data_IF_020773856621
#
_entry.id   IF_020773856621
#
_cell.length_a   1.000
_cell.length_b   1.000
_cell.length_c   1.000
_cell.angle_alpha   90.00
_cell.angle_beta   90.00
_cell.angle_gamma   90.00
#
_symmetry.space_group_name_H-M   'P 1'
#
loop_
_entity.id
_entity.type
_entity.pdbx_description
1 polymer ?
#
# COMPACT_ATOMS: atom_id res chain seq x y z
N UNK A 1 12.62 27.83 12.00
CA UNK A 1 12.27 27.24 10.43
C UNK A 1 10.27 27.36 9.83
N UNK A 2 10.27 27.34 8.80
CA UNK A 2 8.25 27.20 9.37
C UNK A 2 8.13 26.08 7.82
N UNK A 3 8.47 24.79 8.23
CA UNK A 3 8.23 23.31 7.68
C UNK A 3 6.66 23.04 7.34
N UNK A 4 6.29 22.98 6.39
CA UNK A 4 4.84 22.52 6.14
C UNK A 4 5.34 20.92 5.71
N UNK A 5 4.45 20.21 6.08
CA UNK A 5 4.21 18.65 6.13
C UNK A 5 3.62 19.11 4.74
N UNK A 6 3.93 17.91 4.12
CA UNK A 6 3.49 17.00 3.02
C UNK A 6 2.35 15.74 2.65
N UNK A 7 1.84 15.29 4.21
CA UNK A 7 1.12 14.46 4.54
C UNK A 7 1.03 14.19 5.67
N UNK A 8 0.19 13.48 5.93
CA UNK A 8 -0.20 13.29 7.75
C UNK A 8 -0.95 11.55 7.74
N UNK A 9 0.02 11.22 8.53
CA UNK A 9 -0.35 9.59 8.37
C UNK A 9 -1.54 9.41 9.41
N UNK A 10 -2.39 8.88 8.87
CA UNK A 10 -3.87 8.56 9.90
C UNK A 10 -3.71 7.67 11.02
N UNK A 11 -3.34 6.49 10.25
CA UNK A 11 -3.51 5.12 11.36
C UNK A 11 -2.00 3.92 10.35
N UNK A 12 -1.54 3.07 11.10
CA UNK A 12 -0.68 1.92 10.44
C UNK A 12 -1.03 0.90 11.39
N UNK A 13 -0.94 -0.08 10.67
CA UNK A 13 -1.19 -1.12 10.84
C UNK A 13 0.26 -2.34 10.19
N UNK A 14 0.41 -4.02 11.12
CA UNK A 14 0.63 -4.94 10.68
C UNK A 14 -0.23 -5.83 10.79
N UNK A 15 0.37 -6.79 9.76
CA UNK A 15 -0.42 -8.33 10.08
C UNK A 15 0.79 -9.59 9.78
N UNK A 16 0.75 -10.48 10.47
CA UNK A 16 1.70 -11.94 10.03
C UNK A 16 0.27 -12.67 10.14
N UNK A 17 0.75 -13.54 9.05
CA UNK A 17 0.32 -14.85 8.56
C UNK A 17 1.30 -15.73 8.47
N UNK A 18 0.56 -17.21 8.06
CA UNK A 18 1.31 -18.24 7.80
C UNK A 18 2.45 -18.18 6.62
N UNK A 19 4.21 -18.16 6.83
CA UNK A 19 4.82 -17.92 5.58
C UNK A 19 4.69 -18.62 4.48
N UNK A 20 3.88 -19.18 4.10
CA UNK A 20 3.50 -19.72 2.68
C UNK A 20 2.68 -19.34 2.29
N UNK A 21 1.64 -18.32 3.19
CA UNK A 21 0.50 -17.24 3.10
C UNK A 21 1.18 -15.57 2.31
N UNK A 22 2.29 -15.59 2.43
CA UNK A 22 2.74 -14.48 2.45
C UNK A 22 2.57 -13.46 1.67
N UNK A 23 2.37 -13.77 0.79
CA UNK A 23 1.49 -12.61 -0.01
C UNK A 23 -0.06 -12.23 -0.17
N UNK A 24 -0.74 -12.54 0.68
CA UNK A 24 -1.80 -12.41 1.22
C UNK A 24 -1.53 -11.28 2.22
N UNK A 25 -0.91 -11.57 3.08
CA UNK A 25 -0.84 -11.13 3.97
C UNK A 25 -0.94 -9.09 3.97
N UNK A 26 -1.06 -8.77 3.22
CA UNK A 26 -1.19 -6.92 2.79
C UNK A 26 -3.03 -6.49 3.41
N UNK A 27 -3.91 -7.92 2.83
CA UNK A 27 -5.23 -7.85 2.80
C UNK A 27 -5.80 -7.57 4.35
N UNK A 28 -4.76 -8.01 5.29
CA UNK A 28 -4.77 -8.53 7.04
C UNK A 28 -4.72 -7.27 7.17
N UNK A 29 -3.62 -6.10 6.96
CA UNK A 29 -3.00 -5.16 7.47
C UNK A 29 -4.12 -4.26 7.00
N UNK A 30 -4.37 -4.31 5.86
CA UNK A 30 -5.42 -3.25 4.92
C UNK A 30 -6.50 -3.21 5.56
N UNK A 31 -7.23 -4.14 5.87
CA UNK A 31 -8.57 -4.25 6.94
C UNK A 31 -7.99 -3.65 8.41
N UNK A 32 -6.88 -3.94 8.95
CA UNK A 32 -6.52 -3.34 10.04
C UNK A 32 -6.83 -2.28 10.30
N UNK A 33 -5.96 -1.28 9.75
CA UNK A 33 -6.24 -0.11 9.53
C UNK A 33 -7.25 0.96 8.97
N UNK A 34 -7.75 0.00 7.81
CA UNK A 34 -9.43 0.81 7.39
C UNK A 34 -9.90 0.52 9.10
N UNK A 35 -10.17 -0.40 9.75
CA UNK A 35 -11.33 0.16 11.14
C UNK A 35 -10.40 1.00 12.14
N UNK A 36 -8.85 0.62 11.98
CA UNK A 36 -8.56 1.67 12.86
C UNK A 36 -8.82 3.19 12.80
N UNK A 37 -8.87 3.23 11.59
CA UNK A 37 -8.90 4.85 10.78
C UNK A 37 -10.24 5.37 10.85
N UNK A 38 -11.27 3.99 11.27
CA UNK A 38 -12.54 4.38 10.66
C UNK A 38 -13.03 4.64 9.55
N UNK A 39 -12.31 4.34 8.71
CA UNK A 39 -12.65 4.30 7.24
C UNK A 39 -12.90 3.28 6.24
N UNK A 40 -13.77 3.00 4.95
CA UNK A 40 -14.28 2.33 4.46
C UNK A 40 -13.04 1.83 3.13
N UNK A 41 -12.96 1.10 2.58
CA UNK A 41 -11.98 0.89 1.62
C UNK A 41 -12.04 1.92 -0.09
N UNK A 42 -13.80 2.24 0.17
CA UNK A 42 -14.15 2.93 -1.00
C UNK A 42 -13.99 4.12 -1.27
N UNK A 43 -13.27 4.76 0.43
CA UNK A 43 -12.96 5.97 0.60
C UNK A 43 -11.58 6.13 0.29
N UNK A 44 -10.88 5.14 0.00
CA UNK A 44 -9.44 5.38 -0.41
C UNK A 44 -9.28 5.66 -2.02
N UNK A 45 -8.52 6.70 -1.97
CA UNK A 45 -8.29 7.10 -3.89
C UNK A 45 -6.87 5.99 -3.78
N UNK A 46 -6.08 6.18 -3.53
CA UNK A 46 -4.68 4.97 -4.40
C UNK A 46 -4.35 4.30 -3.75
N UNK A 47 -4.11 3.37 -3.72
CA UNK A 47 -2.78 2.36 -2.81
C UNK A 47 -1.72 2.34 -3.88
N UNK A 48 -0.85 1.84 -2.82
CA UNK A 48 0.85 1.99 -3.33
C UNK A 48 0.97 0.31 -2.56
N UNK A 49 1.21 -0.89 -3.02
CA UNK A 49 1.47 -2.17 -2.91
C UNK A 49 3.19 -2.49 -2.95
N UNK A 50 3.59 -3.15 -2.60
CA UNK A 50 5.26 -3.45 -2.57
C UNK A 50 4.80 -4.38 -3.26
N UNK A 51 5.46 -4.24 -4.57
CA UNK A 51 5.29 -5.94 -5.58
C UNK A 51 6.58 -6.97 -5.23
N UNK A 52 6.80 -7.15 -4.22
CA UNK A 52 8.11 -7.97 -3.60
C UNK A 52 7.70 -9.21 -4.81
N UNK A 53 6.22 -9.53 -5.42
CA UNK A 53 6.12 -10.12 -6.60
C UNK A 53 4.89 -9.65 -7.29
N UNK A 54 4.65 -9.84 -8.41
CA UNK A 54 3.53 -9.38 -8.80
C UNK A 54 2.10 -9.89 -8.52
N UNK A 55 2.26 -11.26 -8.11
CA UNK A 55 1.34 -11.72 -7.17
C UNK A 55 0.62 -11.13 -6.01
N UNK A 56 1.81 -10.68 -5.49
CA UNK A 56 1.51 -9.88 -4.38
C UNK A 56 0.39 -8.45 -4.50
N UNK A 57 -0.07 -7.86 -5.56
CA UNK A 57 -0.80 -6.62 -6.03
C UNK A 57 -2.09 -7.70 -6.23
N UNK A 58 -2.02 -8.41 -7.53
CA UNK A 58 -2.90 -9.07 -8.11
C UNK A 58 -3.57 -9.72 -7.37
N UNK A 59 -3.40 -11.03 -6.06
CA UNK A 59 -3.94 -10.98 -5.01
C UNK A 59 -4.75 -10.12 -4.25
N UNK A 60 -3.99 -9.59 -3.74
CA UNK A 60 -4.63 -8.46 -2.78
C UNK A 60 -5.26 -7.44 -2.59
N UNK A 61 -5.60 -6.83 -4.81
CA UNK A 61 -6.59 -6.50 -5.03
C UNK A 61 -7.79 -6.95 -5.73
N UNK A 62 -7.54 -8.06 -5.66
CA UNK A 62 -8.57 -9.52 -6.09
C UNK A 62 -9.45 -9.73 -4.69
N UNK A 63 -8.83 -9.66 -3.43
CA UNK A 63 -8.94 -10.19 -2.40
C UNK A 63 -9.78 -9.25 -1.65
N UNK A 64 -9.92 -7.37 -1.98
CA UNK A 64 -10.11 -6.84 -1.51
C UNK A 64 -11.06 -5.78 -2.07
N UNK A 65 -11.32 -6.15 -3.33
CA UNK A 65 -12.50 -5.86 -4.73
C UNK A 65 -11.99 -3.95 -5.22
N UNK A 66 -10.36 -3.84 -5.00
CA UNK A 66 -9.90 -2.76 -5.05
C UNK A 66 -9.73 -3.25 -7.08
N UNK A 67 -9.96 -1.76 -7.55
CA UNK A 67 -10.32 -1.41 -9.01
C UNK A 67 -8.26 -1.31 -9.24
N UNK A 68 -7.90 -1.52 -10.16
CA UNK A 68 -5.95 -1.83 -11.04
C UNK A 68 -6.01 -0.29 -11.23
N UNK A 69 -7.15 0.34 -11.69
CA UNK A 69 -7.10 1.64 -12.24
C UNK A 69 -6.44 3.01 -10.64
N UNK A 70 -6.54 2.17 -8.90
CA UNK A 70 -6.23 2.86 -7.75
C UNK A 70 -5.05 2.61 -6.94
N UNK A 71 -4.04 1.60 -8.35
CA UNK A 71 -2.75 0.38 -7.80
C UNK A 71 -1.96 1.09 -8.41
N UNK A 72 -1.08 1.56 -7.40
CA UNK A 72 0.19 1.34 -8.13
C UNK A 72 0.62 2.66 -9.38
N UNK A 73 -0.29 3.41 -9.76
CA UNK A 73 -0.80 4.03 -10.55
C UNK A 73 0.64 4.79 -11.55
N UNK A 74 1.89 4.94 -10.62
CA UNK A 74 2.78 5.66 -11.20
C UNK A 74 3.92 4.28 -11.50
N UNK A 75 3.25 2.76 -11.20
CA UNK A 75 4.32 1.66 -11.64
C UNK A 75 4.93 1.03 -9.90
N UNK A 76 4.83 -0.12 -9.88
CA UNK A 76 5.53 -0.33 -8.66
C UNK A 76 6.79 -0.91 -8.88
N UNK A 77 7.57 -1.89 -7.72
CA UNK A 77 8.89 -2.52 -7.56
C UNK A 77 8.68 -3.56 -9.11
N UNK A 78 8.13 -4.04 -9.64
CA UNK A 78 8.44 -4.84 -11.02
C UNK A 78 8.52 -3.80 -12.12
N UNK A 79 8.28 -2.53 -12.10
CA UNK A 79 9.09 -1.68 -13.10
C UNK A 79 10.06 -0.73 -12.82
N UNK A 80 10.34 -0.72 -11.28
CA UNK A 80 11.10 0.25 -10.65
C UNK A 80 12.27 -0.52 -9.82
N UNK A 81 11.99 -1.42 -9.86
CA UNK A 81 12.98 -2.29 -8.54
C UNK A 81 12.36 -2.64 -7.40
N UNK A 82 13.25 -3.83 -6.70
CA UNK A 82 12.94 -3.41 -5.19
C UNK A 82 14.22 -3.56 -4.01
N UNK A 83 14.93 -2.72 -3.89
CA UNK A 83 15.89 -2.25 -3.18
C UNK A 83 14.90 -2.91 -1.49
N UNK A 84 15.65 -3.59 -1.36
CA UNK A 84 14.64 -3.99 0.36
C UNK A 84 14.81 -2.92 1.60
N UNK A 85 15.77 -2.14 1.53
CA UNK A 85 15.50 -1.23 2.74
C UNK A 85 15.06 0.52 2.08
N UNK A 86 14.72 0.04 0.91
CA UNK A 86 14.28 1.43 0.94
C UNK A 86 13.04 1.56 0.06
N UNK A 87 12.33 0.32 -0.40
CA UNK A 87 10.95 -0.05 -0.80
C UNK A 87 9.72 0.80 0.19
N UNK A 88 9.58 0.77 1.64
CA UNK A 88 9.26 0.97 2.22
C UNK A 88 8.79 2.82 2.44
N UNK A 89 9.45 3.13 2.26
CA UNK A 89 10.07 4.93 2.02
C UNK A 89 9.68 5.21 0.83
N UNK A 90 10.52 4.62 -0.43
CA UNK A 90 9.34 4.98 -1.86
C UNK A 90 8.06 4.92 -2.10
N UNK A 91 7.43 3.54 -1.67
CA UNK A 91 5.68 3.44 -1.66
C UNK A 91 4.96 4.89 -0.89
N UNK A 92 5.58 5.33 0.23
CA UNK A 92 5.33 6.43 0.69
C UNK A 92 5.30 7.68 0.05
N UNK A 93 6.26 7.59 -0.64
CA UNK A 93 6.79 8.74 -1.59
C UNK A 93 6.13 8.64 -2.82
N UNK A 94 6.00 7.46 -3.53
CA UNK A 94 4.79 7.50 -4.74
C UNK A 94 3.55 8.38 -4.11
N UNK A 95 3.00 7.27 -3.21
CA UNK A 95 1.83 7.68 -2.90
C UNK A 95 1.59 9.93 -2.35
N UNK A 96 1.88 9.55 -2.40
CA UNK A 96 2.63 11.45 -1.60
C UNK A 96 2.21 12.22 -3.08
N UNK A 97 2.95 10.97 -4.26
CA UNK A 97 3.15 12.21 -5.83
C UNK A 97 2.00 11.63 -5.90
N UNK A 98 1.10 10.73 -5.90
CA UNK A 98 0.22 10.52 -6.83
C UNK A 98 -0.95 11.03 -6.28
N UNK A 99 -0.78 12.00 -5.18
CA UNK A 99 -2.42 12.43 -4.07
C UNK A 99 -1.76 13.85 -4.25
N UNK A 100 -0.81 14.86 -4.87
CA UNK A 100 -0.65 15.57 -5.07
C UNK A 100 -0.88 16.40 -6.47
#
# INVERSE_FOLDING_TARGET
MKVKPLAKIIAYADAKIEPVDFSIAPQYATKSVLAKSGLGIEAIDFFEYNEAFSLVVLANSKLLDISDKKVNVFGGAVALGHPIGMSGARIILSLISVLR
#
